data_IF_551997329170
#
_entry.id   IF_551997329170
#
_cell.length_a   1.000
_cell.length_b   1.000
_cell.length_c   1.000
_cell.angle_alpha   90.00
_cell.angle_beta   90.00
_cell.angle_gamma   90.00
#
_symmetry.space_group_name_H-M   'P 1'
#
loop_
_entity.id
_entity.type
_entity.pdbx_description
1 polymer ?
#
# COMPACT_ATOMS: atom_id res chain seq x y z
N UNK A 1 3.24 2.78 -15.35
CA UNK A 1 1.91 3.93 -15.84
C UNK A 1 0.94 2.75 -16.64
N UNK A 2 0.65 2.09 -16.62
CA UNK A 2 -0.37 0.56 -16.82
C UNK A 2 -1.73 1.19 -16.06
N UNK A 3 -1.76 1.12 -14.61
CA UNK A 3 -2.87 0.72 -13.73
C UNK A 3 -3.11 2.02 -14.31
N UNK A 4 -3.15 3.66 -14.59
CA UNK A 4 -3.45 4.80 -14.84
C UNK A 4 -4.07 4.77 -16.66
N UNK A 5 -3.74 4.15 -17.13
CA UNK A 5 -4.16 3.77 -18.20
C UNK A 5 -5.81 3.60 -17.82
N UNK A 6 -5.53 1.78 -17.50
CA UNK A 6 -6.55 1.24 -16.94
C UNK A 6 -8.10 1.78 -16.92
N UNK A 7 -7.71 3.24 -15.67
CA UNK A 7 -8.58 3.97 -14.98
C UNK A 7 -8.66 5.16 -15.76
N UNK A 8 -7.97 5.50 -16.82
CA UNK A 8 -8.60 6.69 -17.68
C UNK A 8 -9.39 5.83 -18.80
N UNK A 9 -9.36 4.77 -18.89
CA UNK A 9 -9.75 4.31 -20.19
C UNK A 9 -11.46 3.99 -19.64
N UNK A 10 -11.84 3.84 -18.36
CA UNK A 10 -12.92 3.96 -17.43
C UNK A 10 -13.60 5.31 -16.81
N UNK A 11 -13.03 6.62 -17.38
CA UNK A 11 -13.28 7.77 -17.23
C UNK A 11 -13.05 7.86 -15.39
N UNK A 12 -11.84 7.69 -15.05
CA UNK A 12 -11.78 7.41 -13.77
C UNK A 12 -11.18 8.68 -13.24
N UNK A 13 -11.49 10.04 -12.34
CA UNK A 13 -10.37 11.00 -12.64
C UNK A 13 -8.84 10.15 -11.76
N UNK A 14 -7.89 10.58 -12.51
CA UNK A 14 -6.65 10.28 -11.53
C UNK A 14 -5.66 11.25 -11.63
N UNK A 15 -4.80 10.92 -10.16
CA UNK A 15 -3.64 11.52 -10.42
C UNK A 15 -2.24 10.62 -10.05
N UNK A 16 -1.16 11.32 -11.12
CA UNK A 16 -0.41 10.77 -10.67
C UNK A 16 0.83 11.59 -9.91
N UNK A 17 1.57 10.90 -9.10
CA UNK A 17 2.62 11.50 -8.65
C UNK A 17 3.88 10.98 -8.25
N UNK A 18 4.65 11.51 -7.97
CA UNK A 18 5.92 11.11 -7.55
C UNK A 18 6.04 10.55 -6.01
N UNK A 19 6.51 9.58 -5.82
CA UNK A 19 6.63 9.23 -3.96
C UNK A 19 7.26 10.41 -3.12
N UNK A 20 7.89 11.33 -3.55
CA UNK A 20 8.23 12.39 -2.51
C UNK A 20 7.17 13.37 -2.53
N UNK A 21 6.35 13.08 -3.62
CA UNK A 21 4.80 13.99 -2.83
C UNK A 21 3.95 13.67 -2.46
N UNK A 22 4.47 12.12 -2.17
CA UNK A 22 3.11 11.37 -0.97
C UNK A 22 2.30 12.58 -0.27
N UNK A 23 3.01 13.15 0.75
CA UNK A 23 2.64 13.86 2.37
C UNK A 23 1.29 14.85 1.22
N UNK A 24 1.92 15.69 0.28
CA UNK A 24 0.94 16.59 -0.04
C UNK A 24 -0.31 16.18 -1.06
N UNK A 25 -0.20 14.58 -1.41
CA UNK A 25 -1.59 14.30 -1.99
C UNK A 25 -2.16 13.11 -0.51
N UNK A 26 -1.85 13.02 0.52
CA UNK A 26 -1.84 12.34 1.31
C UNK A 26 -2.86 13.31 2.20
N UNK A 27 -2.67 14.37 2.62
CA UNK A 27 -3.83 15.56 2.79
C UNK A 27 -4.95 15.46 2.15
N UNK A 28 -5.53 15.09 1.42
CA UNK A 28 -6.28 14.81 0.75
C UNK A 28 -7.25 13.68 0.32
N UNK A 29 -6.29 12.64 0.62
CA UNK A 29 -6.70 11.21 0.57
C UNK A 29 -7.81 10.89 1.31
N UNK A 30 -8.44 10.05 1.19
CA UNK A 30 -9.41 9.34 2.45
C UNK A 30 -8.92 8.06 2.52
N UNK A 31 -7.92 7.24 1.52
CA UNK A 31 -7.94 6.00 1.98
C UNK A 31 -6.34 5.58 1.31
N UNK A 32 -6.10 4.58 1.42
CA UNK A 32 -5.05 4.09 0.60
C UNK A 32 -5.05 2.41 0.40
N UNK A 33 -4.94 2.12 -0.97
CA UNK A 33 -5.40 0.80 -0.78
C UNK A 33 -3.53 -0.05 -1.46
N UNK A 34 -3.03 -1.08 -0.93
CA UNK A 34 -2.21 -1.53 -1.19
C UNK A 34 -2.41 -3.00 -1.09
N UNK A 35 -1.94 -3.59 -2.82
CA UNK A 35 -1.51 -4.70 -2.96
C UNK A 35 -0.53 -5.49 -2.51
N UNK A 36 -0.46 -6.71 -1.79
CA UNK A 36 0.46 -7.78 -1.03
C UNK A 36 1.03 -8.70 -1.92
N UNK A 37 2.46 -9.28 -2.09
CA UNK A 37 2.73 -10.41 -2.51
C UNK A 37 2.56 -11.70 -1.67
N UNK A 38 2.64 -11.31 -0.16
CA UNK A 38 2.19 -12.52 0.91
C UNK A 38 1.93 -11.98 2.54
N UNK A 39 1.06 -12.60 3.26
CA UNK A 39 0.80 -12.30 4.71
C UNK A 39 1.20 -13.12 5.47
N UNK A 40 2.19 -12.97 6.37
CA UNK A 40 2.45 -13.57 7.30
C UNK A 40 1.66 -13.75 8.85
N UNK A 41 1.97 -14.94 8.97
CA UNK A 41 1.34 -15.36 10.24
C UNK A 41 1.00 -14.17 11.54
N UNK A 42 2.41 -13.67 11.33
CA UNK A 42 1.95 -12.34 12.38
C UNK A 42 1.41 -11.57 12.23
N UNK A 43 0.86 -11.27 11.01
CA UNK A 43 0.16 -10.10 10.19
C UNK A 43 1.14 -9.11 9.87
N UNK A 44 2.29 -9.37 9.18
CA UNK A 44 3.30 -8.76 8.84
C UNK A 44 3.03 -8.45 7.01
N UNK A 45 2.95 -7.87 6.42
CA UNK A 45 2.46 -7.76 4.75
C UNK A 45 3.65 -7.65 4.50
N UNK A 46 4.19 -8.45 3.25
CA UNK A 46 4.92 -8.29 2.55
C UNK A 46 4.88 -7.78 1.01
N UNK A 47 5.11 -6.30 0.79
CA UNK A 47 4.74 -5.56 -0.20
C UNK A 47 6.00 -5.04 -0.97
N UNK A 48 5.75 -4.71 -2.23
CA UNK A 48 6.79 -3.82 -3.05
C UNK A 48 7.41 -2.79 -2.52
N UNK A 49 8.47 -2.69 -2.97
CA UNK A 49 9.70 -1.82 -2.82
C UNK A 49 8.90 0.08 -2.76
N UNK A 50 8.60 0.51 -1.23
CA UNK A 50 8.23 1.98 -1.34
C UNK A 50 6.77 1.57 -0.27
N UNK A 51 5.97 0.54 -0.67
CA UNK A 51 4.72 0.41 0.40
C UNK A 51 4.81 0.64 1.73
N UNK A 52 5.92 0.35 2.68
CA UNK A 52 6.29 0.74 3.94
C UNK A 52 6.23 2.00 3.87
N UNK A 53 6.70 3.27 3.35
CA UNK A 53 6.79 4.97 3.36
C UNK A 53 5.46 5.42 3.07
N UNK A 54 4.82 4.79 2.06
CA UNK A 54 3.48 4.76 1.95
C UNK A 54 2.48 5.07 3.07
N UNK A 55 2.70 3.38 3.56
CA UNK A 55 1.80 2.97 4.82
C UNK A 55 2.36 3.94 6.07
N UNK A 56 3.75 4.22 6.66
CA UNK A 56 4.31 5.22 7.27
C UNK A 56 3.41 6.98 7.09
N UNK A 57 3.83 7.40 5.72
CA UNK A 57 2.93 8.33 5.51
C UNK A 57 1.40 8.48 6.04
N UNK A 58 0.76 7.35 5.26
CA UNK A 58 -0.67 6.90 5.68
C UNK A 58 -0.86 7.24 6.98
N UNK A 59 -0.38 6.41 8.29
CA UNK A 59 -0.76 6.62 9.72
C UNK A 59 -0.12 7.86 10.33
N UNK A 60 0.63 8.78 9.83
CA UNK A 60 1.36 10.16 10.35
C UNK A 60 -0.05 11.33 10.44
N UNK A 61 -0.65 10.49 8.66
CA UNK A 61 -1.73 11.61 7.76
C UNK A 61 -3.25 11.22 8.89
N UNK A 62 -3.36 10.05 9.45
CA UNK A 62 -4.49 9.48 10.18
C UNK A 62 -5.46 8.75 8.59
N UNK A 63 -4.49 8.41 8.18
CA UNK A 63 -5.58 8.41 6.54
C UNK A 63 -5.27 6.80 6.58
N UNK A 64 -6.25 6.19 6.74
CA UNK A 64 -6.28 4.09 6.81
C UNK A 64 -6.14 3.99 5.67
N UNK A 65 -5.23 2.51 6.02
CA UNK A 65 -4.30 1.55 5.03
C UNK A 65 -4.86 0.11 4.83
N UNK A 66 -5.61 0.01 3.36
CA UNK A 66 -6.25 -1.04 3.34
C UNK A 66 -5.75 -1.86 2.63
N UNK A 67 -5.02 -3.26 3.04
CA UNK A 67 -4.33 -4.10 2.11
C UNK A 67 -4.95 -5.09 1.41
N UNK A 68 -5.45 -5.37 0.55
CA UNK A 68 -5.61 -6.53 -0.37
C UNK A 68 -5.26 -7.71 -0.78
N UNK A 69 -5.24 -8.31 -0.57
CA UNK A 69 -4.59 -10.35 -0.39
C UNK A 69 -5.68 -11.09 -0.98
N UNK A 70 -4.95 -12.38 -1.35
CA UNK A 70 -6.07 -13.44 -1.52
C UNK A 70 -5.71 -14.25 -0.25
N UNK A 71 -6.65 -15.10 -0.35
CA UNK A 71 -6.43 -16.28 0.92
C UNK A 71 -5.38 -17.12 0.58
N UNK A 72 -4.57 -17.43 -0.54
CA UNK A 72 -3.49 -18.45 -0.48
C UNK A 72 -2.11 -17.81 -0.21
N UNK A 73 -2.32 -16.93 -0.15
CA UNK A 73 -0.95 -15.59 0.04
C UNK A 73 -0.95 -15.50 1.28
N UNK A 74 -1.77 -16.42 2.60
CA UNK A 74 -1.32 -16.96 3.89
C UNK A 74 -0.27 -17.00 3.45
N UNK A 75 0.78 -17.09 4.43
CA UNK A 75 2.21 -17.56 4.53
C UNK A 75 2.18 -18.00 6.24
N UNK A 76 2.42 -19.13 7.02
CA UNK A 76 2.41 -19.30 8.08
C UNK A 76 4.38 -19.04 8.57
N UNK A 77 4.68 -18.80 7.84
CA UNK A 77 6.61 -18.01 8.21
C UNK A 77 6.61 -16.77 8.72
N UNK A 78 7.01 -16.53 9.89
CA UNK A 78 7.43 -15.94 10.48
C UNK A 78 9.12 -14.75 9.51
N UNK A 79 8.94 -13.99 9.16
CA UNK A 79 10.14 -12.97 8.83
C UNK A 79 10.41 -11.61 9.45
N UNK A 80 11.48 -12.20 10.56
CA UNK A 80 11.58 -10.79 11.18
C UNK A 80 12.59 -9.12 10.74
N UNK A 81 12.74 -9.96 9.42
CA UNK A 81 14.10 -9.02 8.75
C UNK A 81 13.78 -9.10 7.41
N UNK A 82 12.90 -7.84 6.46
CA UNK A 82 12.83 -7.62 5.56
C UNK A 82 11.91 -6.68 5.15
N UNK A 83 11.54 -6.60 4.04
CA UNK A 83 10.46 -5.68 3.21
C UNK A 83 9.31 -5.89 4.01
N UNK A 84 9.19 -5.48 5.20
CA UNK A 84 8.07 -5.45 5.79
C UNK A 84 6.83 -4.55 6.20
N UNK A 85 5.95 -3.99 5.85
CA UNK A 85 5.40 -2.74 6.00
C UNK A 85 4.20 -3.66 7.55
N UNK A 86 4.79 -3.28 8.58
CA UNK A 86 4.61 -3.02 9.84
C UNK A 86 2.74 -2.13 9.82
N UNK A 87 2.03 -2.96 10.75
CA UNK A 87 0.38 -2.21 11.24
C UNK A 87 0.76 -2.72 12.47
N UNK A 88 1.53 -1.95 12.70
CA UNK A 88 0.95 -2.00 14.59
C UNK A 88 1.12 -0.60 15.11
#
# INVERSE_FOLDING_TARGET
LRHIKSFTERGIRCRYTDLNSVGAVMKNGSMVLLGCAAVLSNGCVVAPKGSMLLALAAKAFNVPVLIVSQTFKFVDKVQASGRVALLG
#
